data_IF_179534964127
#
_entry.id   IF_179534964127
#
_cell.length_a   1.000
_cell.length_b   1.000
_cell.length_c   1.000
_cell.angle_alpha   90.00
_cell.angle_beta   90.00
_cell.angle_gamma   90.00
#
_symmetry.space_group_name_H-M   'P 1'
#
loop_
_entity.id
_entity.type
_entity.pdbx_description
1 polymer ?
#
# COMPACT_ATOMS: atom_id res chain seq x y z
N UNK A 1 12.30 -36.45 38.68
CA UNK A 1 12.27 -34.38 38.30
C UNK A 1 11.49 -34.57 37.24
N UNK A 2 10.45 -33.80 37.50
CA UNK A 2 9.39 -32.80 36.53
C UNK A 2 10.11 -32.20 35.59
N UNK A 3 10.31 -32.33 34.23
CA UNK A 3 10.82 -31.14 33.75
C UNK A 3 9.60 -30.15 33.06
N UNK A 4 9.55 -29.09 33.85
CA UNK A 4 8.51 -28.14 33.95
C UNK A 4 8.62 -27.11 32.59
N UNK A 5 7.88 -27.96 31.64
CA UNK A 5 7.66 -27.00 30.28
C UNK A 5 6.53 -25.94 30.86
N UNK A 6 7.43 -24.72 30.60
CA UNK A 6 6.90 -23.74 30.51
C UNK A 6 6.61 -22.61 28.84
N UNK A 7 5.11 -23.56 28.89
CA UNK A 7 4.27 -22.73 28.18
C UNK A 7 4.54 -20.97 28.12
N UNK A 8 4.95 -20.46 27.00
CA UNK A 8 4.91 -19.34 26.97
C UNK A 8 3.93 -18.71 26.17
N UNK A 9 2.92 -18.13 26.31
CA UNK A 9 1.69 -17.03 25.82
C UNK A 9 2.43 -15.68 25.54
N UNK A 10 3.11 -16.08 24.51
CA UNK A 10 3.25 -14.31 24.04
C UNK A 10 2.18 -13.89 22.73
N UNK A 11 1.15 -12.83 23.77
CA UNK A 11 0.12 -12.27 23.00
C UNK A 11 0.67 -11.53 22.31
N UNK A 12 0.75 -11.98 20.64
CA UNK A 12 0.75 -11.62 19.47
C UNK A 12 -0.33 -10.65 19.42
N UNK A 13 0.51 -9.01 19.93
CA UNK A 13 -0.13 -7.97 20.27
C UNK A 13 -1.10 -7.21 18.57
N UNK A 14 0.42 -8.01 17.66
CA UNK A 14 0.45 -7.28 16.50
C UNK A 14 -0.75 -8.35 15.33
N UNK A 15 -1.34 -9.19 16.12
CA UNK A 15 -2.67 -9.50 15.74
C UNK A 15 -3.89 -9.67 16.54
N UNK A 16 -3.91 -8.96 17.81
CA UNK A 16 -4.28 -8.26 18.71
C UNK A 16 -4.57 -6.41 19.19
N UNK A 17 -4.21 -6.27 18.27
CA UNK A 17 -4.20 -4.92 18.11
C UNK A 17 -5.56 -4.46 17.28
N UNK A 18 -6.04 -5.32 17.38
CA UNK A 18 -7.64 -5.50 16.52
C UNK A 18 -8.94 -6.15 17.44
N UNK A 19 -8.82 -6.37 18.71
CA UNK A 19 -9.49 -7.02 19.64
C UNK A 19 -9.85 -6.59 21.16
N UNK A 20 -9.47 -5.34 21.46
CA UNK A 20 -9.62 -4.81 22.42
C UNK A 20 -10.31 -3.16 22.75
N UNK A 21 -11.08 -2.25 21.79
CA UNK A 21 -12.11 -1.80 21.71
C UNK A 21 -12.84 -1.97 20.75
N UNK A 22 -14.25 -1.70 22.27
CA UNK A 22 -15.79 -2.34 21.24
C UNK A 22 -16.31 -1.18 20.35
N UNK A 23 -15.02 -0.99 19.40
CA UNK A 23 -15.72 -0.52 17.68
C UNK A 23 -15.41 -1.37 16.83
N UNK A 24 -16.62 -1.67 16.68
CA UNK A 24 -16.98 -3.28 15.46
C UNK A 24 -15.91 -2.82 14.07
N UNK A 25 -14.58 -3.37 14.68
CA UNK A 25 -13.54 -3.57 13.77
C UNK A 25 -14.02 -4.56 12.93
N UNK A 26 -14.22 -3.97 11.06
CA UNK A 26 -14.92 -4.62 9.79
C UNK A 26 -13.59 -5.18 9.74
N UNK A 27 -13.48 -6.68 9.77
CA UNK A 27 -12.41 -7.41 9.59
C UNK A 27 -11.86 -7.48 8.12
N UNK A 28 -11.06 -6.84 7.17
CA UNK A 28 -10.59 -6.64 6.27
C UNK A 28 -10.78 -8.38 5.89
N UNK A 29 -10.42 -8.78 4.48
CA UNK A 29 -10.44 -10.01 4.01
C UNK A 29 -8.77 -10.36 4.86
N UNK A 30 -9.20 -11.38 5.74
CA UNK A 30 -7.62 -11.73 6.68
C UNK A 30 -6.17 -11.66 5.89
N UNK A 31 -5.68 -11.01 5.34
CA UNK A 31 -4.26 -11.10 4.99
C UNK A 31 -3.00 -10.54 6.02
N UNK A 32 -2.07 -11.72 5.45
CA UNK A 32 -1.22 -11.47 6.11
C UNK A 32 0.05 -10.17 5.63
N UNK A 33 0.80 -9.47 5.91
CA UNK A 33 1.51 -8.28 5.73
C UNK A 33 0.99 -7.07 5.20
N UNK A 34 0.04 -6.44 6.14
CA UNK A 34 -0.73 -5.62 5.40
C UNK A 34 0.12 -4.31 4.64
N UNK A 35 1.28 -4.31 5.51
CA UNK A 35 2.33 -3.19 5.30
C UNK A 35 2.53 -2.99 3.54
N UNK A 36 2.16 -4.41 2.73
CA UNK A 36 2.17 -3.85 1.77
C UNK A 36 1.20 -2.98 0.59
N UNK A 37 0.29 -2.39 1.59
CA UNK A 37 -0.93 -1.62 1.08
C UNK A 37 -0.91 0.10 1.39
N UNK A 38 0.18 -0.29 2.50
CA UNK A 38 0.33 1.21 2.65
C UNK A 38 0.89 1.97 1.72
N UNK A 39 0.45 3.30 1.33
CA UNK A 39 0.92 4.24 0.02
C UNK A 39 2.17 4.77 0.82
N UNK A 40 3.17 4.55 -0.67
CA UNK A 40 4.80 4.43 -0.66
C UNK A 40 5.13 6.19 -0.32
N UNK A 41 4.25 7.16 -0.91
CA UNK A 41 4.29 8.47 -1.11
C UNK A 41 3.89 9.77 -0.77
N UNK A 42 4.17 10.63 -0.74
CA UNK A 42 3.63 11.97 -0.23
C UNK A 42 2.06 12.73 -1.47
N UNK A 43 2.96 12.31 -2.69
CA UNK A 43 2.30 13.20 -3.96
C UNK A 43 1.08 12.31 -3.78
N UNK A 44 0.78 11.13 -3.87
CA UNK A 44 -0.39 10.49 -4.50
C UNK A 44 -1.32 10.03 -3.32
N UNK A 45 -0.48 9.93 -1.95
CA UNK A 45 -1.40 10.00 -0.43
C UNK A 45 -2.16 11.30 -0.37
N UNK A 46 -1.32 12.59 -0.87
CA UNK A 46 -2.00 13.64 -0.83
C UNK A 46 -3.64 13.86 -1.55
N UNK A 47 -3.48 13.08 -2.71
CA UNK A 47 -4.55 12.49 -3.66
C UNK A 47 -5.54 11.52 -3.76
N UNK A 48 -6.24 11.17 -2.51
CA UNK A 48 -6.76 9.91 -1.63
C UNK A 48 -6.56 8.85 -2.16
N UNK A 49 -5.04 8.50 -2.50
CA UNK A 49 -4.65 6.99 -2.68
C UNK A 49 -4.62 6.92 -4.26
N UNK A 50 -4.85 7.94 -5.16
CA UNK A 50 -5.22 7.47 -6.57
C UNK A 50 -3.73 8.16 -7.06
N UNK A 51 -3.14 6.76 -7.95
CA UNK A 51 -1.64 6.70 -8.42
C UNK A 51 -1.53 5.68 -9.31
N UNK A 52 -2.77 5.13 -9.76
CA UNK A 52 -2.38 4.03 -11.18
C UNK A 52 -2.36 4.82 -12.33
N UNK A 53 -2.87 5.56 -12.62
CA UNK A 53 -2.77 6.48 -13.77
C UNK A 53 -1.65 7.51 -13.75
N UNK A 54 -1.19 8.20 -12.21
CA UNK A 54 -0.05 9.18 -11.69
C UNK A 54 1.17 8.48 -12.28
N UNK A 55 1.36 7.26 -12.07
CA UNK A 55 2.80 6.36 -12.36
C UNK A 55 4.03 7.38 -13.00
N UNK A 56 4.16 8.84 -12.88
CA UNK A 56 5.47 9.03 -13.77
C UNK A 56 6.99 9.50 -12.79
N UNK A 57 7.05 9.01 -11.96
CA UNK A 57 7.63 9.19 -11.01
C UNK A 57 8.24 7.47 -10.70
N UNK A 58 9.53 7.44 -9.61
CA UNK A 58 10.14 6.52 -8.76
C UNK A 58 8.96 5.62 -8.49
N UNK A 59 8.14 5.86 -7.87
CA UNK A 59 7.21 5.66 -7.14
C UNK A 59 5.66 4.44 -7.95
N UNK A 60 6.35 4.69 -9.31
CA UNK A 60 4.78 4.02 -10.06
C UNK A 60 5.73 2.44 -10.17
N UNK A 61 6.84 2.11 -9.33
CA UNK A 61 7.12 0.84 -9.08
C UNK A 61 6.09 0.24 -7.96
N UNK A 62 5.72 1.12 -6.90
CA UNK A 62 4.24 0.58 -6.37
C UNK A 62 3.08 0.47 -7.41
N UNK A 63 2.59 1.66 -7.52
CA UNK A 63 1.70 1.75 -8.21
C UNK A 63 0.92 1.44 -10.14
N UNK A 64 1.87 1.52 -10.23
CA UNK A 64 2.11 0.85 -11.78
C UNK A 64 3.14 1.06 -12.37
N UNK A 65 4.06 -0.13 -12.59
CA UNK A 65 4.82 -0.69 -13.25
C UNK A 65 5.42 -0.26 -14.66
N UNK A 66 4.08 -0.20 -15.31
CA UNK A 66 3.94 0.13 -16.64
C UNK A 66 4.25 1.38 -17.03
N UNK A 67 4.17 2.33 -15.40
CA UNK A 67 4.82 3.81 -15.62
C UNK A 67 6.00 4.39 -16.07
N UNK A 68 6.86 3.09 -15.79
CA UNK A 68 8.37 3.39 -15.96
C UNK A 68 8.84 3.01 -17.69
N UNK A 69 7.81 2.93 -18.28
CA UNK A 69 8.07 2.56 -19.43
C UNK A 69 8.49 3.85 -20.41
N UNK A 70 7.83 5.08 -19.83
CA UNK A 70 7.29 6.22 -20.05
C UNK A 70 8.45 7.19 -19.54
N UNK A 71 9.16 7.07 -18.40
CA UNK A 71 9.99 7.61 -17.89
C UNK A 71 11.45 7.53 -18.62
N UNK A 72 12.00 8.63 -18.94
CA UNK A 72 13.47 8.90 -19.09
C UNK A 72 14.27 9.81 -17.77
N UNK A 73 15.29 9.53 -17.72
CA UNK A 73 16.38 10.12 -16.65
C UNK A 73 16.43 8.82 -15.55
N UNK A 74 17.34 9.67 -14.59
CA UNK A 74 17.17 8.89 -13.54
C UNK A 74 16.47 9.42 -12.04
N UNK A 75 16.00 8.81 -11.06
CA UNK A 75 15.20 9.45 -9.57
C UNK A 75 15.44 8.48 -8.35
N UNK A 76 15.81 8.82 -7.68
CA UNK A 76 15.75 8.74 -6.07
C UNK A 76 14.47 9.18 -5.33
N UNK A 77 13.26 8.29 -5.48
CA UNK A 77 12.72 9.06 -3.70
C UNK A 77 12.67 8.26 -2.02
N UNK A 78 13.08 8.98 -1.61
CA UNK A 78 13.07 8.42 0.18
C UNK A 78 11.75 8.96 0.35
N UNK A 79 10.52 8.23 0.77
CA UNK A 79 9.59 8.99 1.74
C UNK A 79 9.96 8.08 3.35
N UNK A 80 9.20 9.32 4.53
CA UNK A 80 9.35 8.85 5.89
C UNK A 80 7.99 9.19 6.17
N UNK A 81 7.50 8.18 7.22
CA UNK A 81 5.68 8.77 7.77
C UNK A 81 5.27 8.04 9.50
N UNK A 82 5.35 8.94 10.52
CA UNK A 82 4.83 8.36 11.53
C UNK A 82 3.45 7.92 11.53
N UNK A 83 3.94 6.38 11.48
CA UNK A 83 2.41 5.38 11.59
C UNK A 83 1.81 4.96 12.58
N UNK A 84 0.29 5.27 12.64
CA UNK A 84 -0.02 5.24 13.51
C UNK A 84 0.03 6.18 14.54
N UNK A 85 0.40 7.76 14.63
CA UNK A 85 0.65 8.47 15.81
C UNK A 85 -0.28 8.51 16.79
N UNK A 86 -1.46 8.14 16.83
CA UNK A 86 -2.35 8.09 17.73
C UNK A 86 -2.36 6.71 18.56
N UNK A 87 -1.42 5.72 18.46
CA UNK A 87 -1.00 4.61 19.45
C UNK A 87 -0.20 4.59 20.40
N UNK A 88 0.92 5.95 20.40
CA UNK A 88 1.56 6.49 21.25
C UNK A 88 2.83 5.33 21.36
N UNK A 89 2.99 4.34 20.38
CA UNK A 89 3.64 3.83 20.13
C UNK A 89 4.68 4.12 18.71
N UNK A 90 6.39 4.09 19.19
CA UNK A 90 7.34 4.25 17.96
C UNK A 90 7.14 3.68 16.35
N UNK A 91 6.26 4.30 16.10
CA UNK A 91 5.79 3.14 14.56
C UNK A 91 6.11 4.35 13.63
N UNK A 92 7.09 3.61 12.43
CA UNK A 92 7.20 4.22 10.92
C UNK A 92 7.16 3.78 10.25
N UNK A 93 6.75 4.20 8.72
CA UNK A 93 7.03 3.83 7.27
C UNK A 93 7.82 4.15 7.05
N UNK A 94 9.38 3.87 6.37
CA UNK A 94 10.37 4.51 5.32
C UNK A 94 9.94 3.39 4.04
N UNK A 95 9.87 4.05 2.68
CA UNK A 95 10.31 3.67 1.42
C UNK A 95 10.82 4.38 0.69
N UNK A 96 11.88 4.01 0.29
CA UNK A 96 12.96 4.01 -0.77
C UNK A 96 13.19 3.30 -2.24
N UNK A 97 12.55 4.66 -3.27
CA UNK A 97 12.61 3.86 -4.29
C UNK A 97 13.81 4.45 -5.31
N UNK A 98 13.94 3.69 -6.61
CA UNK A 98 14.92 4.64 -7.56
C UNK A 98 14.53 3.56 -8.66
N UNK A 99 15.20 4.53 -9.52
CA UNK A 99 14.77 4.55 -11.36
C UNK A 99 15.64 4.70 -11.98
N UNK A 100 15.99 3.82 -12.53
CA UNK A 100 16.74 3.93 -13.49
C UNK A 100 16.95 3.44 -15.62
N UNK A 101 17.38 4.65 -16.26
CA UNK A 101 16.80 4.40 -17.39
C UNK A 101 18.11 3.87 -18.18
N UNK A 102 17.81 3.26 -19.12
CA UNK A 102 18.92 2.68 -20.03
C UNK A 102 18.55 2.63 -21.85
N UNK A 103 19.17 3.10 -22.49
CA UNK A 103 18.72 4.07 -23.75
C UNK A 103 18.74 2.40 -24.23
N UNK A 104 17.55 1.90 -24.98
CA UNK A 104 16.91 0.75 -25.92
C UNK A 104 16.46 -0.33 -24.74
N UNK A 105 16.49 0.04 -23.79
CA UNK A 105 15.82 -1.53 -22.74
C UNK A 105 14.62 -0.48 -22.07
N UNK A 106 14.80 0.32 -21.81
CA UNK A 106 13.72 1.31 -20.82
C UNK A 106 13.97 1.67 -19.65
N UNK A 107 13.13 1.69 -18.75
CA UNK A 107 13.32 2.09 -17.14
C UNK A 107 13.51 0.51 -16.02
N UNK A 108 14.27 0.60 -15.40
CA UNK A 108 14.13 -0.54 -14.70
C UNK A 108 14.21 0.33 -13.23
N UNK A 109 13.21 -0.26 -12.23
CA UNK A 109 13.01 0.33 -10.81
C UNK A 109 13.46 -0.63 -9.95
N UNK A 110 13.61 -0.06 -8.53
CA UNK A 110 13.79 -0.94 -7.74
C UNK A 110 13.49 -0.51 -6.31
N UNK A 111 12.90 -1.04 -5.24
CA UNK A 111 12.35 -0.70 -4.13
C UNK A 111 12.60 -1.16 -2.76
N UNK A 112 12.60 -0.38 -1.66
CA UNK A 112 12.62 -1.07 -0.14
C UNK A 112 11.65 -0.22 0.39
N UNK A 113 10.73 -1.33 1.27
CA UNK A 113 9.66 -0.76 1.67
C UNK A 113 10.73 -1.61 3.17
N UNK A 114 10.07 -0.87 4.18
CA UNK A 114 10.49 -0.76 5.88
C UNK A 114 9.48 -0.28 6.59
N UNK A 115 8.57 -1.08 7.21
CA UNK A 115 7.74 -0.36 8.90
C UNK A 115 8.16 -1.32 10.11
N UNK A 116 8.79 -0.31 10.65
CA UNK A 116 8.59 -0.43 12.08
C UNK A 116 7.44 -0.41 13.01
N UNK A 117 7.45 -1.35 13.70
CA UNK A 117 6.27 -1.60 14.66
C UNK A 117 6.17 -1.10 16.06
N UNK A 118 7.64 -0.82 16.44
CA UNK A 118 8.20 -0.50 17.55
C UNK A 118 8.36 -1.84 18.61
N UNK A 119 8.89 -1.44 19.85
CA UNK A 119 9.30 -2.00 20.80
C UNK A 119 8.00 -2.91 21.29
N UNK A 120 7.76 -4.14 21.85
CA UNK A 120 6.58 -4.84 22.29
C UNK A 120 7.24 -5.77 23.21
N UNK A 121 6.53 -5.83 24.80
CA UNK A 121 7.00 -6.73 25.68
C UNK A 121 6.39 -8.01 25.83
N UNK A 122 7.36 -8.85 26.00
CA UNK A 122 7.02 -10.11 26.08
C UNK A 122 6.70 -10.16 27.43
N UNK A 123 5.58 -11.00 28.20
CA UNK A 123 5.12 -11.40 29.00
C UNK A 123 4.74 -12.64 29.17
N UNK A 124 4.47 -13.54 30.66
CA UNK A 124 4.10 -14.73 30.79
C UNK A 124 2.74 -14.81 31.10
N UNK A 125 1.78 -16.23 31.07
CA UNK A 125 0.56 -16.32 31.34
C UNK A 125 0.07 -15.73 32.48
N UNK A 126 1.51 -15.30 33.64
CA UNK A 126 0.90 -14.41 35.17
C UNK A 126 1.26 -13.04 34.67
N UNK A 127 1.01 -12.29 33.70
CA UNK A 127 1.56 -11.35 32.79
C UNK A 127 2.82 -11.12 33.69
N UNK A 128 3.83 -11.48 34.08
CA UNK A 128 5.03 -11.20 34.28
C UNK A 128 5.63 -10.45 33.33
N UNK A 129 6.69 -9.85 33.10
CA UNK A 129 7.04 -9.32 32.12
C UNK A 129 8.85 -10.37 32.01
N UNK A 130 9.04 -10.50 30.34
CA UNK A 130 10.06 -11.79 30.55
C UNK A 130 11.60 -11.05 29.72
N UNK A 131 10.88 -9.82 28.36
CA UNK A 131 11.71 -8.96 27.90
C UNK A 131 10.90 -7.98 27.18
N UNK A 132 11.85 -7.39 26.51
CA UNK A 132 11.29 -6.61 25.07
C UNK A 132 11.88 -7.04 24.03
N UNK A 133 11.14 -6.52 23.07
CA UNK A 133 11.90 -7.30 21.61
C UNK A 133 11.10 -6.05 20.36
N UNK A 134 11.43 -5.80 19.21
CA UNK A 134 10.99 -5.25 18.26
C UNK A 134 10.59 -5.95 16.94
N UNK A 135 9.32 -5.57 16.50
CA UNK A 135 8.41 -6.36 14.96
C UNK A 135 8.60 -5.15 14.14
N UNK A 136 8.92 -6.26 13.65
CA UNK A 136 9.86 -4.99 11.92
C UNK A 136 8.91 -6.01 11.03
N UNK A 137 8.44 -5.34 9.70
CA UNK A 137 8.03 -6.15 8.61
C UNK A 137 9.14 -5.04 7.09
N UNK A 138 9.59 -5.69 6.10
CA UNK A 138 10.78 -5.29 5.00
C UNK A 138 9.96 -6.23 3.73
N UNK A 139 10.39 -5.34 2.97
CA UNK A 139 9.76 -5.77 1.41
C UNK A 139 11.22 -5.28 0.48
N UNK A 140 11.24 -5.76 -0.19
CA UNK A 140 12.80 -5.59 -1.45
C UNK A 140 12.17 -6.29 -2.89
N UNK A 141 12.08 -5.45 -4.01
CA UNK A 141 11.93 -5.41 -5.02
C UNK A 141 12.28 -4.75 -6.11
N UNK A 142 12.16 -5.63 -7.39
CA UNK A 142 12.75 -4.69 -8.63
C UNK A 142 11.42 -4.70 -10.21
N UNK A 143 11.58 -4.05 -11.09
CA UNK A 143 10.07 -3.59 -11.34
C UNK A 143 11.18 -3.02 -12.94
N UNK A 144 9.89 -3.67 -14.00
CA UNK A 144 10.68 -3.30 -15.57
C UNK A 144 9.09 -2.99 -16.06
N UNK A 145 9.35 -1.42 -16.98
CA UNK A 145 8.44 -1.28 -17.87
C UNK A 145 8.47 -1.11 -19.23
N UNK A 146 7.77 -1.82 -20.18
CA UNK A 146 8.09 -1.39 -21.67
C UNK A 146 7.11 -0.92 -22.24
N UNK A 147 7.49 -0.49 -23.56
CA UNK A 147 6.42 -0.09 -24.51
C UNK A 147 6.14 -0.83 -25.38
N UNK A 148 4.48 -1.04 -25.36
CA UNK A 148 4.00 -1.47 -26.76
C UNK A 148 4.43 -1.12 -27.73
N UNK A 149 3.74 0.59 -27.25
CA UNK A 149 3.94 1.56 -28.54
C UNK A 149 3.98 2.79 -27.82
N UNK A 150 3.83 4.30 -28.18
CA UNK A 150 3.91 5.15 -27.90
C UNK A 150 2.72 5.75 -26.73
N UNK A 151 1.46 4.71 -26.85
CA UNK A 151 0.19 5.11 -25.95
C UNK A 151 0.18 4.03 -24.97
N UNK A 152 0.77 2.86 -25.15
CA UNK A 152 0.43 1.53 -24.64
C UNK A 152 1.40 1.38 -23.93
N UNK A 153 1.80 0.67 -22.69
CA UNK A 153 2.94 0.11 -22.08
C UNK A 153 2.49 -0.94 -21.37
N UNK A 154 2.98 -1.98 -20.45
CA UNK A 154 3.23 -3.39 -19.84
C UNK A 154 4.04 -3.25 -18.54
N UNK A 155 3.95 -3.43 -17.25
CA UNK A 155 4.93 -3.62 -16.00
C UNK A 155 4.27 -4.67 -15.66
N UNK A 156 5.47 -5.28 -15.04
CA UNK A 156 6.12 -6.20 -13.76
C UNK A 156 6.98 -6.04 -12.92
N UNK A 157 6.51 -6.30 -11.63
CA UNK A 157 7.80 -6.57 -10.65
C UNK A 157 7.62 -7.72 -10.06
N UNK A 158 9.08 -7.71 -9.39
CA UNK A 158 8.48 -8.96 -8.19
C UNK A 158 9.77 -8.49 -6.60
N UNK A 159 8.95 -8.65 -5.83
CA UNK A 159 9.01 -8.24 -4.65
C UNK A 159 9.80 -9.91 -3.55
N UNK A 160 10.66 -9.64 -2.88
CA UNK A 160 11.14 -10.43 -1.22
C UNK A 160 10.13 -9.76 -0.08
N UNK A 161 9.56 -10.59 0.66
CA UNK A 161 8.74 -10.18 1.62
C UNK A 161 9.12 -10.95 2.47
N UNK A 162 9.77 -9.95 3.79
CA UNK A 162 9.93 -10.89 5.59
C UNK A 162 8.87 -9.77 6.23
N UNK A 163 8.53 -10.67 7.19
CA UNK A 163 7.93 -10.07 8.73
C UNK A 163 8.39 -10.68 9.72
N UNK A 164 9.03 -9.88 10.42
CA UNK A 164 9.58 -10.70 12.11
C UNK A 164 7.89 -9.53 13.30
N UNK A 165 7.26 -10.75 13.20
CA UNK A 165 6.23 -9.84 14.46
C UNK A 165 6.53 -10.70 15.86
N UNK A 166 6.95 -11.32 16.42
CA UNK A 166 7.23 -12.44 17.13
C UNK A 166 8.73 -12.91 17.46
N UNK A 167 9.63 -13.00 18.00
CA UNK A 167 10.75 -13.56 18.13
C UNK A 167 10.82 -15.27 17.85
N UNK A 168 11.95 -15.38 16.81
CA UNK A 168 11.44 -17.14 15.94
C UNK A 168 11.92 -18.06 17.35
N UNK A 169 11.31 -19.35 17.86
CA UNK A 169 11.43 -19.90 18.72
C UNK A 169 10.13 -19.55 19.72
N UNK A 170 9.77 -18.21 19.94
CA UNK A 170 8.95 -18.01 21.00
C UNK A 170 7.66 -18.90 20.89
N UNK A 171 6.92 -19.70 21.97
CA UNK A 171 5.66 -20.59 22.17
C UNK A 171 4.78 -19.58 22.23
N UNK A 172 3.55 -19.75 20.98
CA UNK A 172 2.53 -18.94 20.75
C UNK A 172 1.15 -20.15 20.77
N UNK A 173 0.30 -20.11 21.07
CA UNK A 173 -0.57 -20.98 21.67
C UNK A 173 -0.32 -22.71 21.39
N UNK A 174 0.61 -23.07 21.93
CA UNK A 174 1.00 -24.27 21.60
C UNK A 174 2.31 -24.10 20.31
N UNK A 175 2.50 -23.28 19.40
CA UNK A 175 2.98 -23.31 18.00
C UNK A 175 4.19 -22.77 18.25
N UNK A 176 5.13 -22.96 17.55
CA UNK A 176 6.43 -22.22 17.43
C UNK A 176 6.74 -21.05 16.42
N UNK A 177 6.59 -20.12 17.04
CA UNK A 177 6.86 -19.01 15.95
C UNK A 177 8.11 -18.68 15.14
N UNK A 178 8.19 -18.17 13.95
CA UNK A 178 8.64 -18.42 12.91
C UNK A 178 9.11 -16.84 12.11
N UNK A 179 9.70 -16.12 11.59
CA UNK A 179 9.59 -15.30 10.26
C UNK A 179 8.86 -15.70 9.09
N UNK A 180 7.97 -14.66 9.08
CA UNK A 180 7.17 -14.75 7.86
C UNK A 180 7.94 -14.12 6.43
N UNK A 181 8.02 -15.28 5.43
CA UNK A 181 8.90 -15.33 4.40
C UNK A 181 7.65 -15.31 3.22
N UNK A 182 7.92 -14.23 1.94
CA UNK A 182 7.18 -14.64 0.74
C UNK A 182 7.33 -14.36 -0.31
N UNK A 183 7.30 -14.83 -1.45
CA UNK A 183 7.66 -13.24 -2.87
C UNK A 183 6.27 -13.41 -3.48
N UNK A 184 5.83 -11.48 -4.03
CA UNK A 184 4.64 -11.37 -4.28
C UNK A 184 5.61 -10.88 -6.18
N UNK A 185 4.63 -10.92 -7.02
CA UNK A 185 4.86 -10.67 -8.22
C UNK A 185 3.79 -9.63 -8.74
N UNK A 186 3.89 -8.62 -9.42
CA UNK A 186 2.87 -7.55 -10.09
C UNK A 186 3.18 -7.58 -11.62
N UNK A 187 1.96 -6.97 -12.27
CA UNK A 187 1.43 -6.95 -13.07
C UNK A 187 0.87 -6.02 -13.78
N UNK A 188 1.47 -4.98 -14.46
CA UNK A 188 0.20 -3.61 -15.06
C UNK A 188 0.24 -3.40 -16.14
N UNK A 189 -0.47 -2.42 -16.72
CA UNK A 189 -0.76 -1.94 -17.73
C UNK A 189 -0.88 -0.86 -17.77
N UNK A 190 -0.65 0.61 -18.52
CA UNK A 190 -0.85 1.73 -18.67
C UNK A 190 -0.73 2.38 -20.41
N UNK A 191 -2.36 2.80 -20.43
CA UNK A 191 -2.17 3.46 -21.65
C UNK A 191 -2.90 5.34 -21.75
N UNK A 192 -2.24 5.11 -22.00
CA UNK A 192 -1.58 7.48 -22.31
C UNK A 192 -2.15 7.91 -23.79
N UNK A 193 -3.04 8.64 -23.84
CA UNK A 193 -2.87 9.46 -25.01
C UNK A 193 -2.22 10.08 -25.26
N UNK A 194 -2.46 10.47 -26.94
CA UNK A 194 -1.34 11.47 -27.02
C UNK A 194 -2.07 13.13 -26.81
N UNK A 195 -1.23 14.03 -26.45
CA UNK A 195 -1.87 15.12 -25.94
C UNK A 195 -2.64 16.08 -26.71
N UNK A 196 -3.57 16.36 -26.39
CA UNK A 196 -4.90 16.82 -27.62
C UNK A 196 -5.10 17.93 -26.92
N UNK A 197 -5.73 18.83 -27.62
CA UNK A 197 -6.33 20.41 -27.64
C UNK A 197 -8.18 20.50 -26.89
N UNK A 198 -7.86 20.85 -25.98
CA UNK A 198 -9.35 21.16 -25.41
C UNK A 198 -9.06 22.77 -25.15
N UNK A 199 -9.84 23.59 -25.96
CA UNK A 199 -10.63 24.82 -26.27
C UNK A 199 -9.02 25.66 -26.09
N UNK A 200 -8.13 25.39 -26.86
CA UNK A 200 -6.97 25.90 -27.12
C UNK A 200 -5.53 25.19 -26.14
N UNK A 201 -6.15 24.89 -25.25
CA UNK A 201 -5.74 24.09 -24.44
C UNK A 201 -4.75 22.58 -24.19
N UNK A 202 -3.63 22.47 -24.03
CA UNK A 202 -3.29 20.82 -24.07
C UNK A 202 -3.55 19.58 -22.98
N UNK A 203 -4.67 18.57 -23.16
CA UNK A 203 -4.91 17.53 -22.44
C UNK A 203 -4.50 16.37 -22.72
N UNK A 204 -4.18 15.76 -21.38
CA UNK A 204 -4.28 14.24 -21.60
C UNK A 204 -4.61 12.80 -20.75
N UNK A 205 -5.20 12.13 -20.95
CA UNK A 205 -5.98 11.27 -20.68
C UNK A 205 -4.99 9.84 -20.50
N UNK A 206 -4.96 9.46 -19.25
CA UNK A 206 -4.47 8.08 -18.83
C UNK A 206 -5.68 7.34 -18.34
N UNK A 207 -5.03 5.97 -18.54
CA UNK A 207 -5.65 4.73 -17.54
C UNK A 207 -4.96 3.75 -17.56
N UNK A 208 -5.32 3.36 -16.65
CA UNK A 208 -4.26 2.16 -16.31
C UNK A 208 -4.70 0.86 -15.38
N UNK A 209 -4.50 -0.45 -15.01
CA UNK A 209 -4.35 -1.29 -14.10
C UNK A 209 -2.94 -1.75 -13.44
N UNK A 210 -3.43 -2.42 -12.04
CA UNK A 210 -1.64 -2.60 -11.66
C UNK A 210 -2.55 -3.93 -10.27
N UNK A 211 -2.08 -5.23 -10.90
CA UNK A 211 -2.22 -6.32 -10.16
C UNK A 211 -1.04 -6.84 -9.24
N UNK A 212 -1.10 -6.15 -7.92
CA UNK A 212 0.31 -6.26 -7.28
C UNK A 212 0.12 -7.59 -6.30
N UNK A 213 1.35 -8.04 -5.35
CA UNK A 213 1.77 -9.06 -4.18
C UNK A 213 0.83 -10.49 -4.63
N UNK A 214 0.95 -10.69 -5.96
CA UNK A 214 0.29 -11.95 -6.33
C UNK A 214 1.70 -13.26 -5.99
N UNK A 215 1.53 -13.76 -4.91
CA UNK A 215 2.23 -14.87 -4.50
C UNK A 215 1.68 -15.79 -3.63
N UNK A 216 2.42 -16.69 -3.46
CA UNK A 216 1.96 -17.57 -2.08
C UNK A 216 2.26 -17.20 -0.66
N UNK A 217 1.08 -18.04 0.05
CA UNK A 217 0.90 -17.55 1.26
C UNK A 217 1.88 -17.57 2.19
N UNK A 218 1.62 -16.58 3.21
CA UNK A 218 2.84 -16.73 4.17
C UNK A 218 2.66 -17.74 5.51
N UNK A 219 3.44 -17.82 6.28
CA UNK A 219 3.09 -18.55 7.32
C UNK A 219 4.37 -18.38 8.22
N UNK A 220 3.57 -18.19 9.22
CA UNK A 220 4.09 -17.49 11.02
C UNK A 220 4.51 -18.81 12.12
N UNK A 221 3.83 -19.94 12.04
CA UNK A 221 3.71 -20.90 12.81
C UNK A 221 3.86 -22.14 11.84
N UNK A 222 4.06 -23.45 12.15
CA UNK A 222 4.22 -24.77 12.08
C UNK A 222 2.78 -25.29 11.49
N UNK A 223 2.99 -25.17 9.81
CA UNK A 223 1.70 -25.98 8.78
C UNK A 223 0.48 -25.77 9.05
N UNK A 224 -0.20 -25.33 10.29
CA UNK A 224 -1.86 -25.28 10.11
C UNK A 224 -2.54 -23.76 9.75
N UNK A 225 -1.60 -23.16 9.87
CA UNK A 225 -1.84 -20.87 9.37
C UNK A 225 -1.30 -20.97 8.39
N UNK A 226 -1.99 -20.63 6.93
CA UNK A 226 -1.32 -20.17 5.52
C UNK A 226 -2.34 -18.77 5.72
N UNK A 227 -1.38 -17.40 6.09
CA UNK A 227 -2.29 -16.49 5.11
C UNK A 227 -1.69 -15.62 4.01
N UNK A 228 -3.03 -15.17 3.46
CA UNK A 228 -2.86 -14.99 1.69
C UNK A 228 -2.07 -13.86 1.81
N UNK A 229 -0.87 -13.41 0.85
CA UNK A 229 -0.78 -11.95 0.64
C UNK A 229 -2.30 -11.13 0.36
N UNK A 230 -1.83 -9.79 0.44
CA UNK A 230 -2.24 -8.91 0.03
C UNK A 230 -2.56 -8.45 -1.08
N UNK A 231 -3.00 -9.43 -1.98
CA UNK A 231 -3.06 -9.48 -3.58
C UNK A 231 -4.24 -8.52 -3.79
N UNK A 232 -3.60 -6.96 -4.84
CA UNK A 232 -4.57 -6.13 -4.86
C UNK A 232 -4.64 -5.54 -6.27
N UNK A 233 -5.83 -5.49 -7.15
CA UNK A 233 -5.88 -4.99 -8.15
C UNK A 233 -6.57 -3.18 -7.90
N UNK A 234 -5.56 -2.72 -8.69
CA UNK A 234 -6.38 -1.58 -8.90
C UNK A 234 -6.47 -1.06 -10.36
N UNK A 235 -7.40 -0.23 -10.84
CA UNK A 235 -7.62 0.05 -11.95
C UNK A 235 -8.35 1.41 -11.64
N UNK A 236 -7.61 2.52 -12.46
CA UNK A 236 -7.50 4.00 -12.39
C UNK A 236 -7.47 4.43 -13.95
N UNK A 237 -8.11 6.12 -13.53
CA UNK A 237 -7.28 7.02 -14.73
C UNK A 237 -7.06 8.21 -14.41
N UNK A 238 -6.78 9.48 -14.91
CA UNK A 238 -6.12 10.46 -14.82
C UNK A 238 -6.29 11.55 -15.85
N UNK A 239 -6.76 12.17 -15.93
CA UNK A 239 -7.41 13.84 -16.79
C UNK A 239 -6.16 14.56 -16.49
N UNK A 240 -5.61 15.16 -17.24
CA UNK A 240 -4.05 16.33 -17.11
C UNK A 240 -4.79 17.59 -17.68
N UNK A 241 -4.42 18.52 -17.80
CA UNK A 241 -5.38 19.67 -18.44
C UNK A 241 -4.28 20.88 -17.93
N UNK A 242 -4.14 21.78 -19.03
CA UNK A 242 -3.28 22.97 -18.88
C UNK A 242 -4.26 24.16 -18.32
N UNK A 243 -4.42 24.93 -17.59
CA UNK A 243 -5.30 25.68 -17.48
C UNK A 243 -5.16 27.13 -17.81
N UNK A 244 -4.13 27.44 -18.62
CA UNK A 244 -3.91 28.55 -19.23
C UNK A 244 -3.01 27.98 -21.18
N UNK A 245 -2.84 28.77 -21.90
CA UNK A 245 -2.15 28.89 -23.08
C UNK A 245 -0.50 28.36 -22.63
N UNK A 246 0.00 28.81 -21.73
CA UNK A 246 1.33 28.83 -22.08
C UNK A 246 2.09 27.81 -21.17
N UNK A 247 0.86 27.11 -20.50
CA UNK A 247 1.15 25.62 -19.54
C UNK A 247 1.36 26.04 -18.14
N UNK A 248 1.75 27.25 -17.13
CA UNK A 248 2.23 27.60 -15.61
C UNK A 248 1.41 27.09 -15.24
N UNK A 249 0.30 26.74 -15.26
CA UNK A 249 -0.78 26.40 -14.56
C UNK A 249 -1.68 25.22 -15.02
N UNK A 250 -1.38 24.00 -14.06
CA UNK A 250 -2.12 22.54 -14.90
C UNK A 250 -2.74 22.11 -14.09
N UNK A 251 -3.89 21.32 -14.18
CA UNK A 251 -4.68 20.31 -13.08
C UNK A 251 -4.15 19.20 -13.77
N UNK A 252 -4.22 18.36 -12.88
CA UNK A 252 -4.83 16.83 -12.46
C UNK A 252 -5.47 16.07 -12.27
N UNK A 253 -6.73 15.67 -12.47
CA UNK A 253 -7.68 15.06 -11.72
C UNK A 253 -7.61 13.11 -11.70
N UNK A 254 -7.36 12.33 -10.91
CA UNK A 254 -6.99 11.07 -10.59
C UNK A 254 -8.62 10.39 -9.85
N UNK A 255 -8.90 9.48 -10.08
CA UNK A 255 -9.73 8.08 -9.34
C UNK A 255 -8.82 7.09 -9.61
N UNK A 256 -9.03 6.59 -8.53
CA UNK A 256 -8.69 4.64 -8.85
C UNK A 256 -9.93 4.07 -7.53
N UNK A 257 -9.92 2.78 -8.36
CA UNK A 257 -10.79 1.49 -7.71
C UNK A 257 -9.92 0.48 -7.48
N UNK A 258 -9.83 -0.13 -6.36
CA UNK A 258 -9.16 -1.02 -5.92
C UNK A 258 -9.99 -1.99 -4.92
N UNK A 259 -9.50 -3.57 -5.13
CA UNK A 259 -9.95 -4.63 -4.16
C UNK A 259 -9.09 -5.70 -4.21
N UNK A 260 -9.25 -5.96 -2.72
CA UNK A 260 -8.18 -7.08 -2.32
C UNK A 260 -8.81 -8.17 -2.78
N UNK A 261 -7.87 -9.00 -3.48
CA UNK A 261 -8.46 -10.27 -4.02
C UNK A 261 -7.85 -11.38 -3.17
N UNK A 262 -8.42 -11.65 -1.89
CA UNK A 262 -8.32 -12.43 -1.10
C UNK A 262 -9.71 -12.51 -0.61
N UNK A 263 -9.28 -14.41 -0.05
CA UNK A 263 -10.91 -15.08 0.10
C UNK A 263 -10.69 -16.13 1.50
N UNK A 264 -11.18 -16.23 2.30
CA UNK A 264 -11.01 -17.60 3.31
C UNK A 264 -11.81 -18.96 2.65
N UNK A 265 -11.03 -19.96 2.79
CA UNK A 265 -11.84 -21.54 2.46
C UNK A 265 -12.42 -21.66 3.66
N UNK A 266 -13.69 -22.52 3.13
CA UNK A 266 -14.55 -23.02 4.15
C UNK A 266 -13.69 -24.01 5.52
N UNK A 267 -12.89 -24.25 5.49
CA UNK A 267 -11.89 -24.68 6.93
C UNK A 267 -10.85 -23.26 7.43
N UNK A 268 -11.16 -22.16 7.10
CA UNK A 268 -10.50 -21.16 7.84
C UNK A 268 -9.02 -20.80 7.49
N UNK A 269 -8.43 -21.27 5.94
CA UNK A 269 -7.02 -21.21 5.84
C UNK A 269 -7.51 -20.05 4.55
N UNK A 270 -6.63 -19.33 4.27
CA UNK A 270 -6.16 -18.18 3.35
C UNK A 270 -6.06 -19.10 1.77
N UNK A 271 -7.67 -18.54 1.20
CA UNK A 271 -6.92 -18.78 -0.05
C UNK A 271 -6.13 -18.84 -0.97
N UNK A 272 -5.39 -19.63 -1.99
CA UNK A 272 -4.19 -19.17 -2.63
C UNK A 272 -4.35 -17.65 -3.48
N UNK A 273 -3.59 -16.96 -3.59
CA UNK A 273 -3.69 -15.56 -4.71
C UNK A 273 -4.33 -16.09 -5.73
N UNK A 274 -3.76 -16.95 -6.42
CA UNK A 274 -4.25 -17.23 -8.12
C UNK A 274 -5.86 -17.58 -7.80
N UNK A 275 -5.96 -18.61 -7.04
CA UNK A 275 -7.93 -19.09 -6.83
C UNK A 275 -8.59 -18.43 -6.65
N UNK A 276 -8.09 -16.70 -5.64
CA UNK A 276 -8.72 -15.78 -5.10
C UNK A 276 -8.82 -14.91 -6.54
N UNK A 277 -8.08 -14.54 -7.09
CA UNK A 277 -8.18 -13.85 -8.48
C UNK A 277 -9.33 -14.06 -8.84
N UNK A 278 -10.29 -15.43 -9.25
CA UNK A 278 -10.65 -15.66 -9.78
C UNK A 278 -12.60 -15.99 -8.68
N UNK A 279 -12.16 -16.33 -7.56
CA UNK A 279 -13.47 -16.34 -6.86
C UNK A 279 -13.08 -15.34 -5.52
N UNK A 280 -12.80 -14.07 -5.57
CA UNK A 280 -13.25 -12.86 -4.85
C UNK A 280 -14.02 -12.14 -5.28
N UNK A 281 -14.78 -12.56 -6.24
CA UNK A 281 -16.00 -11.82 -6.77
C UNK A 281 -17.69 -11.65 -6.29
N UNK A 282 -17.22 -12.83 -5.42
CA UNK A 282 -18.79 -13.00 -5.13
C UNK A 282 -18.70 -12.37 -3.66
N UNK A 283 -20.45 -12.53 -3.07
CA UNK A 283 -20.41 -11.88 -1.79
C UNK A 283 -19.45 -12.65 -0.52
N UNK A 284 -18.62 -12.06 -0.07
CA UNK A 284 -17.99 -12.39 1.23
C UNK A 284 -18.94 -12.67 2.29
N UNK A 285 -18.85 -13.48 3.47
CA UNK A 285 -19.43 -14.14 4.11
C UNK A 285 -18.14 -13.63 5.56
N UNK A 286 -19.02 -12.92 6.09
CA UNK A 286 -17.54 -12.20 7.48
C UNK A 286 -18.43 -12.84 8.96
N UNK A 287 -17.39 -13.09 9.72
CA UNK A 287 -17.69 -13.27 11.44
C UNK A 287 -17.23 -11.83 11.91
N UNK A 288 -18.58 -11.03 12.54
CA UNK A 288 -17.89 -9.65 13.03
C UNK A 288 -17.60 -9.94 14.64
N UNK A 289 -17.99 -11.39 14.83
CA UNK A 289 -17.94 -11.38 16.50
C UNK A 289 -19.65 -11.11 17.35
N UNK A 290 -20.89 -10.53 16.09
CA UNK A 290 -22.35 -10.94 16.23
C UNK A 290 -23.06 -11.95 16.14
N UNK A 291 -22.00 -12.27 14.62
CA UNK A 291 -22.99 -13.48 13.39
C UNK A 291 -21.77 -12.88 11.65
N UNK A 292 -22.41 -13.96 11.27
CA UNK A 292 -22.24 -14.03 10.11
C UNK A 292 -22.90 -12.88 9.25
N UNK A 293 -21.86 -11.84 8.80
CA UNK A 293 -22.08 -10.69 7.47
C UNK A 293 -22.16 -10.88 6.31
N UNK A 294 -22.96 -10.63 5.25
CA UNK A 294 -22.29 -10.00 4.00
C UNK A 294 -21.97 -9.17 3.53
N UNK A 295 -20.89 -9.43 2.98
CA UNK A 295 -20.17 -8.26 2.50
C UNK A 295 -20.10 -8.28 1.06
N UNK A 296 -21.42 -7.31 0.23
CA UNK A 296 -21.45 -7.42 -1.11
C UNK A 296 -20.41 -7.25 -2.19
N UNK A 297 -19.85 -7.29 -3.23
CA UNK A 297 -19.21 -7.03 -4.24
C UNK A 297 -18.75 -5.51 -3.77
N UNK A 298 -19.33 -4.86 -4.10
CA UNK A 298 -19.46 -2.80 -3.89
C UNK A 298 -19.12 -2.32 -2.67
N UNK A 299 -19.45 -3.25 -1.76
CA UNK A 299 -18.49 -2.76 -0.15
C UNK A 299 -17.22 -3.16 0.03
N UNK A 300 -16.78 -4.14 -1.00
CA UNK A 300 -15.35 -4.95 -1.35
C UNK A 300 -14.70 -3.64 -1.43
N UNK A 301 -15.31 -2.72 -2.39
CA UNK A 301 -14.52 -1.93 -3.08
C UNK A 301 -13.83 -0.72 -2.51
N UNK A 302 -12.73 -0.56 -2.65
CA UNK A 302 -12.03 0.86 -2.44
C UNK A 302 -12.45 1.82 -3.51
N UNK A 303 -12.54 3.32 -3.26
CA UNK A 303 -12.51 4.46 -3.79
C UNK A 303 -11.03 5.27 -3.27
N UNK A 304 -10.16 5.73 -4.39
CA UNK A 304 -9.76 7.35 -3.61
C UNK A 304 -9.95 7.99 -5.84
N UNK A 305 -10.11 9.13 -5.05
CA UNK A 305 -9.78 10.63 -5.97
C UNK A 305 -9.00 11.77 -5.62
N UNK A 306 -8.24 12.44 -6.41
CA UNK A 306 -7.77 13.61 -6.13
C UNK A 306 -7.52 14.73 -7.53
N UNK A 307 -7.11 15.48 -7.05
CA UNK A 307 -6.82 16.62 -7.81
C UNK A 307 -5.24 17.27 -7.28
N UNK A 308 -4.81 17.19 -8.28
CA UNK A 308 -2.99 17.91 -8.09
C UNK A 308 -3.17 18.92 -9.17
N UNK A 309 -2.66 20.54 -8.11
CA UNK A 309 -2.31 21.69 -9.52
C UNK A 309 -1.35 21.92 -9.08
N UNK A 310 -0.77 22.09 -10.33
CA UNK A 310 1.01 22.91 -10.78
C UNK A 310 1.24 24.48 -11.28
N UNK A 311 1.89 25.22 -10.17
CA UNK A 311 2.05 26.13 -10.76
C UNK A 311 3.61 26.25 -11.13
N UNK A 312 3.76 26.34 -12.61
CA UNK A 312 4.95 26.24 -13.50
C UNK A 312 6.18 25.23 -12.86
N UNK A 313 5.30 23.98 -12.99
CA UNK A 313 6.14 22.52 -12.50
C UNK A 313 6.97 22.84 -11.06
N UNK A 314 6.79 24.56 -10.46
CA UNK A 314 7.41 24.50 -9.06
C UNK A 314 7.11 24.21 -8.05
N UNK A 315 5.74 24.62 -8.08
CA UNK A 315 4.95 24.70 -6.52
C UNK A 315 3.44 23.62 -6.88
N UNK A 316 3.08 22.54 -5.84
CA UNK A 316 2.09 21.82 -6.51
C UNK A 316 1.10 21.99 -5.00
N UNK A 317 -0.06 21.91 -5.20
CA UNK A 317 -1.33 21.70 -4.30
C UNK A 317 -2.24 20.58 -4.45
N UNK A 318 -2.44 20.00 -3.42
CA UNK A 318 -2.70 18.37 -3.88
C UNK A 318 -4.51 18.35 -2.50
N UNK A 319 -5.27 17.91 -3.07
CA UNK A 319 -6.60 17.51 -2.18
C UNK A 319 -7.03 16.54 -2.60
N UNK A 320 -7.35 14.94 -1.86
CA UNK A 320 -7.89 13.90 -2.02
C UNK A 320 -9.36 13.79 -1.21
N UNK A 321 -9.59 12.71 -1.48
CA UNK A 321 -10.64 11.44 -0.61
C UNK A 321 -10.62 10.13 -0.57
N UNK A 322 -10.40 9.07 0.21
CA UNK A 322 -10.32 8.10 -0.07
C UNK A 322 -11.71 7.23 0.61
N UNK A 323 -12.07 6.44 0.19
CA UNK A 323 -13.52 5.64 0.61
C UNK A 323 -13.23 4.14 0.70
N UNK A 324 -13.72 3.68 1.57
CA UNK A 324 -13.79 2.07 2.25
C UNK A 324 -14.92 2.12 2.83
N UNK A 325 -16.04 0.85 2.47
CA UNK A 325 -17.19 1.08 2.89
C UNK A 325 -16.91 0.10 4.79
N UNK A 326 -17.66 0.95 5.44
CA UNK A 326 -17.75 0.25 6.51
C UNK A 326 -17.77 -1.22 7.18
N UNK A 327 -18.89 -2.19 5.79
CA UNK A 327 -18.16 -3.26 5.80
C UNK A 327 -16.80 -3.88 5.73
N UNK A 328 -16.36 -3.71 4.84
CA UNK A 328 -15.10 -3.94 4.57
C UNK A 328 -13.52 -3.18 5.10
N UNK A 329 -13.56 -2.36 6.03
CA UNK A 329 -12.73 -1.75 7.17
C UNK A 329 -12.83 -0.45 7.29
N UNK A 330 -13.70 0.32 6.35
CA UNK A 330 -14.16 1.63 7.45
C UNK A 330 -13.37 2.66 7.41
N UNK A 331 -12.42 2.78 6.51
CA UNK A 331 -11.33 4.06 5.89
C UNK A 331 -12.07 5.14 5.31
N UNK A 332 -12.35 6.15 5.70
CA UNK A 332 -12.60 7.16 4.77
C UNK A 332 -12.00 8.42 5.57
N UNK A 333 -11.52 8.93 4.66
CA UNK A 333 -10.80 10.60 4.88
C UNK A 333 -10.52 11.43 3.88
N UNK A 334 -10.30 12.77 4.16
CA UNK A 334 -9.87 13.50 3.46
C UNK A 334 -7.87 13.93 3.16
N UNK A 335 -7.59 14.09 2.33
CA UNK A 335 -6.36 14.36 2.44
C UNK A 335 -6.02 15.72 1.56
N UNK A 336 -4.47 16.43 2.23
CA UNK A 336 -3.76 17.40 1.69
C UNK A 336 -2.79 16.91 1.15
N UNK A 337 -1.84 18.27 -0.13
CA UNK A 337 -0.94 17.92 -0.02
C UNK A 337 -0.43 19.19 -0.53
N UNK A 338 1.18 19.09 -0.64
CA UNK A 338 2.18 20.46 -0.80
C UNK A 338 3.22 19.85 -1.90
N UNK A 339 3.97 20.16 -2.86
CA UNK A 339 4.99 19.75 -3.28
C UNK A 339 6.02 20.96 -3.87
N UNK A 340 7.00 20.67 -3.70
CA UNK A 340 7.81 21.59 -4.19
C UNK A 340 8.91 21.31 -5.44
N UNK A 341 9.33 21.99 -6.51
CA UNK A 341 10.50 21.14 -7.36
C UNK A 341 11.10 22.33 -7.90
N UNK A 342 12.63 21.85 -7.39
CA UNK A 342 14.04 23.30 -7.84
C UNK A 342 15.17 22.12 -8.38
N UNK A 343 15.57 22.52 -9.15
CA UNK A 343 16.35 21.68 -10.43
C UNK A 343 16.18 20.05 -10.02
N UNK A 344 17.45 19.77 -9.65
CA UNK A 344 17.19 18.13 -9.61
C UNK A 344 16.70 18.02 -8.04
N UNK A 345 16.39 18.82 -7.36
CA UNK A 345 15.36 18.22 -6.18
C UNK A 345 13.93 18.63 -5.77
N UNK A 346 13.00 17.82 -4.95
CA UNK A 346 11.67 17.66 -4.93
C UNK A 346 11.72 17.10 -3.71
N UNK A 347 10.45 17.83 -3.09
CA UNK A 347 10.12 17.78 -1.71
C UNK A 347 8.51 17.71 -2.12
N UNK A 348 7.87 16.44 -1.55
CA UNK A 348 6.23 16.31 -1.36
C UNK A 348 6.16 16.38 0.34
N UNK A 349 4.84 16.56 0.90
CA UNK A 349 4.13 16.82 2.03
C UNK A 349 2.98 16.23 1.53
N UNK A 350 2.39 15.51 2.85
CA UNK A 350 0.81 14.78 2.84
C UNK A 350 0.37 14.79 4.73
N UNK A 351 -0.81 14.82 4.19
CA UNK A 351 -1.33 15.24 5.72
C UNK A 351 -2.69 14.53 5.52
N UNK A 352 -3.51 13.27 6.03
CA UNK A 352 -4.49 12.45 6.26
C UNK A 352 -5.34 13.26 7.51
N UNK A 353 -6.69 14.12 7.35
CA UNK A 353 -7.85 14.33 8.25
C UNK A 353 -8.92 13.34 7.97
N UNK A 354 -8.70 12.31 8.89
CA UNK A 354 -10.34 11.18 9.24
C UNK A 354 -11.16 11.79 9.17
N UNK A 355 -12.38 11.50 8.83
CA UNK A 355 -13.58 11.80 9.78
C UNK A 355 -13.97 11.16 10.51
N UNK A 356 -14.03 10.15 10.68
CA UNK A 356 -13.80 9.36 12.47
C UNK A 356 -13.23 9.73 13.18
N UNK A 357 -13.82 10.28 14.37
CA UNK A 357 -12.82 10.61 15.76
C UNK A 357 -12.14 9.65 16.01
N UNK A 358 -11.09 9.64 16.75
CA UNK A 358 -9.81 8.67 17.08
C UNK A 358 -9.39 7.60 16.04
N UNK A 359 -9.59 7.71 14.86
CA UNK A 359 -9.24 6.77 13.88
C UNK A 359 -8.20 6.88 14.10
N UNK A 360 -6.99 5.77 13.85
CA UNK A 360 -5.58 5.18 13.86
C UNK A 360 -4.59 5.96 13.35
N UNK A 361 -5.47 6.39 11.67
CA UNK A 361 -4.73 6.77 10.76
C UNK A 361 -4.66 8.64 10.73
N UNK A 362 -5.71 9.10 11.96
CA UNK A 362 -6.05 10.26 12.26
C UNK A 362 -4.72 11.19 12.88
N UNK A 363 -4.57 12.25 11.82
CA UNK A 363 -3.31 13.39 11.79
C UNK A 363 -1.57 12.03 11.25
N UNK A 364 -2.02 11.27 10.40
CA UNK A 364 -0.69 10.87 9.82
C UNK A 364 0.09 11.81 8.59
N UNK A 365 1.27 12.38 9.00
CA UNK A 365 2.29 13.20 8.24
C UNK A 365 2.93 12.02 7.45
N UNK A 366 3.09 12.93 6.07
CA UNK A 366 3.96 12.27 5.17
C UNK A 366 5.08 13.03 4.49
N UNK A 367 6.66 13.01 4.75
CA UNK A 367 7.52 13.64 4.09
C UNK A 367 7.96 12.40 2.55
N UNK A 368 7.86 13.11 1.57
CA UNK A 368 9.21 12.34 0.72
C UNK A 368 10.00 13.57 -0.17
N UNK A 369 11.32 13.10 -0.39
CA UNK A 369 12.19 13.91 -0.87
C UNK A 369 12.58 13.41 -2.34
N UNK A 370 12.88 13.72 -3.43
CA UNK A 370 13.28 13.11 -4.52
C UNK A 370 14.33 13.84 -5.36
N UNK A 371 15.19 12.71 -5.91
CA UNK A 371 16.11 13.35 -6.56
C UNK A 371 16.09 13.17 -8.29
N UNK A 372 16.56 13.73 -9.09
CA UNK A 372 15.90 13.68 -10.51
C UNK A 372 17.24 14.25 -11.12
N UNK A 373 18.53 13.16 -12.16
CA UNK A 373 19.12 13.72 -12.88
C UNK A 373 19.38 12.87 -13.81
#
# INVERSE_FOLDING_TARGET
MPTNKRTFTAIAIAALLFVSSGVSMAQVASTAVPFLQIEPDSRTAGMGNSGVALADNATAIFWNPAGLAFQEGHEVNFTHADWLPNFGVDMFYDYLAGRYYVEGIGSIGGHITFLNLGEQELRDEANNLLGTFSSYEFAAGLSYGFKINNNLALGTGIRFIFSNLVPPGTEVSGQVARNGTSVGVDLAGLYRTNPFSVVGRQAQLRAGFNLSNLGPSIQYTDEAQKDALPTLLRVGWAYKMDLDRDGFNTLTISNDVSKIMARMEDDGTGMSSFSALVRSWDTLARNDGTGIVEVPLVDQLMFGAGAEYWYDGLFALRAGYFYESPNNGGREFITLGAGLRYNIFGVDFSYIYTLEEDHPLANTLRFSALLNF
#
